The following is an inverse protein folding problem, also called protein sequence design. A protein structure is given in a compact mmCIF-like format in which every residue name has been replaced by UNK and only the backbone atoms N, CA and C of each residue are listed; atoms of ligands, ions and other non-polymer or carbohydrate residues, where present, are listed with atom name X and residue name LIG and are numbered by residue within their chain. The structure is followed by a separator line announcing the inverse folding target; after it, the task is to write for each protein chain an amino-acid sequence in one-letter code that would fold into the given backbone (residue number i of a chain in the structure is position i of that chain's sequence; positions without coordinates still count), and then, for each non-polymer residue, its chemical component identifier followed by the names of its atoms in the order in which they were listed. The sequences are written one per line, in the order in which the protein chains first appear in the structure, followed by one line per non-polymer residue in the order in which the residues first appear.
data_IF_042686723315
#
_entry.id   IF_042686723315
#
_cell.length_a   1.000
_cell.length_b   1.000
_cell.length_c   1.000
_cell.angle_alpha   90.00
_cell.angle_beta   90.00
_cell.angle_gamma   90.00
#
_symmetry.space_group_name_H-M   'P 1'
#
loop_
_entity.id
_entity.type
_entity.pdbx_description
1 polymer ?
#
# COMPACT_ATOMS: atom_id res chain seq x y z
N UNK A 1 -12.01 -3.64 -7.71
CA UNK A 1 -12.05 -4.22 -8.86
C UNK A 1 -10.24 -3.55 -9.25
N UNK A 2 -9.61 -4.84 -9.33
CA UNK A 2 -8.09 -4.81 -10.16
C UNK A 2 -7.94 -4.46 -11.46
N UNK A 3 -7.64 -3.91 -12.21
CA UNK A 3 -7.15 -3.84 -13.46
C UNK A 3 -6.92 -5.24 -14.38
N UNK A 4 -6.56 -6.03 -13.49
CA UNK A 4 -6.34 -7.26 -13.36
C UNK A 4 -6.87 -8.14 -13.70
N UNK A 5 -7.66 -8.23 -13.41
CA UNK A 5 -9.50 -8.71 -12.85
C UNK A 5 -10.22 -8.19 -14.29
N UNK A 6 -10.22 -7.44 -14.58
CA UNK A 6 -11.03 -6.43 -15.72
C UNK A 6 -10.12 -7.24 -17.08
N UNK A 7 -8.91 -7.10 -16.94
CA UNK A 7 -7.77 -7.89 -18.17
C UNK A 7 -8.68 -9.50 -18.35
N UNK A 8 -8.70 -9.99 -17.41
CA UNK A 8 -8.80 -11.21 -17.62
C UNK A 8 -10.54 -12.07 -18.31
N UNK A 9 -11.50 -10.81 -17.27
CA UNK A 9 -13.31 -10.87 -17.71
C UNK A 9 -13.67 -9.78 -18.96
N UNK A 10 -12.51 -9.55 -19.61
CA UNK A 10 -12.90 -8.83 -20.79
C UNK A 10 -13.49 -10.14 -22.24
N UNK A 11 -14.57 -9.73 -22.40
CA UNK A 11 -14.68 -10.34 -24.15
C UNK A 11 -13.32 -9.78 -24.91
N UNK A 12 -12.38 -10.81 -25.22
CA UNK A 12 -11.57 -10.51 -26.47
C UNK A 12 -12.10 -9.85 -28.10
N UNK A 13 -13.26 -10.07 -28.11
CA UNK A 13 -13.89 -9.41 -29.28
C UNK A 13 -14.09 -7.56 -29.09
N UNK A 14 -14.77 -7.43 -27.68
CA UNK A 14 -14.98 -6.45 -27.35
C UNK A 14 -14.11 -5.03 -27.71
N UNK A 15 -14.00 -4.02 -28.80
CA UNK A 15 -13.48 -2.83 -28.76
C UNK A 15 -13.01 -2.33 -27.40
N UNK A 16 -11.70 -2.02 -27.26
CA UNK A 16 -11.29 -0.97 -26.17
C UNK A 16 -11.61 0.59 -26.30
N UNK A 17 -11.64 0.90 -27.52
CA UNK A 17 -11.97 2.11 -28.03
C UNK A 17 -12.66 2.14 -29.03
N UNK A 18 -13.57 3.74 -28.79
CA UNK A 18 -14.78 4.08 -30.11
C UNK A 18 -13.56 5.29 -30.77
N UNK A 19 -14.56 5.66 -31.73
CA UNK A 19 -14.25 6.84 -32.55
C UNK A 19 -14.77 7.74 -32.08
N UNK A 20 -16.12 7.48 -32.11
CA UNK A 20 -16.67 8.72 -31.58
C UNK A 20 -18.39 8.15 -31.02
N UNK A 21 -19.55 8.85 -30.68
CA UNK A 21 -20.68 8.79 -29.90
C UNK A 21 -21.50 7.79 -30.99
N UNK A 22 -21.49 7.45 -31.88
CA UNK A 22 -22.39 7.23 -32.95
C UNK A 22 -21.76 5.41 -32.75
N UNK A 23 -20.47 4.71 -32.43
CA UNK A 23 -19.95 3.61 -31.78
C UNK A 23 -20.27 2.81 -30.43
N UNK A 24 -20.77 3.86 -29.54
CA UNK A 24 -21.16 3.42 -28.29
C UNK A 24 -22.40 2.64 -28.07
N UNK A 25 -22.26 1.82 -26.97
CA UNK A 25 -23.59 0.99 -26.79
C UNK A 25 -24.61 2.20 -26.49
N UNK A 26 -25.75 1.22 -26.37
CA UNK A 26 -27.06 2.33 -26.30
C UNK A 26 -27.26 3.15 -25.04
N UNK A 27 -26.95 1.91 -23.54
CA UNK A 27 -26.29 3.07 -22.69
C UNK A 27 -25.48 4.29 -21.97
N UNK A 28 -24.30 3.71 -22.88
CA UNK A 28 -23.26 5.05 -22.91
C UNK A 28 -23.48 5.90 -23.72
N UNK A 29 -24.23 5.73 -24.33
CA UNK A 29 -25.14 7.02 -25.74
C UNK A 29 -25.32 7.62 -25.21
N UNK A 30 -26.74 7.03 -24.49
CA UNK A 30 -27.80 7.80 -23.39
C UNK A 30 -27.13 8.53 -22.56
N UNK A 31 -25.95 8.09 -21.36
CA UNK A 31 -25.30 8.74 -20.70
C UNK A 31 -24.58 9.83 -21.09
N UNK A 32 -24.04 9.69 -22.23
CA UNK A 32 -23.30 11.08 -23.16
C UNK A 32 -24.36 11.98 -23.46
N UNK A 33 -25.39 11.75 -24.13
CA UNK A 33 -26.77 12.82 -24.27
C UNK A 33 -27.23 13.66 -22.79
N UNK A 34 -27.14 12.96 -21.65
CA UNK A 34 -27.57 13.26 -20.25
C UNK A 34 -26.10 14.25 -20.19
N UNK A 35 -25.20 13.96 -20.48
CA UNK A 35 -24.01 15.02 -20.09
C UNK A 35 -22.76 14.17 -18.86
N UNK A 36 -23.02 13.01 -19.04
CA UNK A 36 -22.23 12.67 -17.85
C UNK A 36 -20.66 12.32 -18.75
N UNK A 37 -19.66 12.44 -17.88
CA UNK A 37 -18.41 12.55 -18.08
C UNK A 37 -17.69 11.21 -18.56
N UNK A 38 -17.40 10.91 -20.46
CA UNK A 38 -16.96 9.76 -20.78
C UNK A 38 -15.81 10.25 -21.66
N UNK A 39 -14.74 9.44 -20.48
CA UNK A 39 -13.26 9.40 -20.90
C UNK A 39 -12.61 9.60 -22.09
N UNK A 40 -11.38 9.84 -22.68
CA UNK A 40 -11.03 10.14 -24.19
C UNK A 40 -9.34 9.65 -23.46
N UNK A 41 -8.92 8.36 -24.22
CA UNK A 41 -7.46 8.21 -23.65
C UNK A 41 -6.29 9.32 -24.24
N UNK A 42 -5.59 9.78 -23.53
CA UNK A 42 -4.90 11.29 -23.92
C UNK A 42 -4.00 10.80 -24.63
N UNK A 43 -3.41 9.22 -25.10
CA UNK A 43 -2.56 8.99 -25.98
C UNK A 43 -2.72 9.35 -27.64
N UNK A 44 -4.72 8.97 -27.59
CA UNK A 44 -4.90 8.71 -29.03
C UNK A 44 -5.89 9.22 -29.37
N UNK A 45 -6.65 10.01 -28.24
CA UNK A 45 -7.94 11.07 -28.49
C UNK A 45 -9.25 10.38 -28.65
N UNK A 46 -9.28 8.88 -28.78
CA UNK A 46 -10.18 7.92 -28.76
C UNK A 46 -11.23 8.00 -27.57
N UNK A 47 -12.11 7.86 -27.26
CA UNK A 47 -13.23 7.49 -26.49
C UNK A 47 -12.91 6.02 -25.82
N UNK A 48 -13.52 5.64 -24.41
CA UNK A 48 -12.88 4.34 -24.15
C UNK A 48 -14.39 3.93 -24.22
N UNK A 49 -14.42 2.84 -24.78
CA UNK A 49 -16.18 1.77 -24.85
C UNK A 49 -15.92 1.15 -23.90
N UNK A 50 -17.30 1.11 -23.86
CA UNK A 50 -17.90 0.65 -22.53
C UNK A 50 -18.14 -0.32 -22.40
N UNK A 51 -17.86 -1.44 -21.46
CA UNK A 51 -18.28 -3.11 -21.21
C UNK A 51 -19.73 -3.17 -21.69
N UNK A 52 -19.74 -4.40 -22.98
CA UNK A 52 -21.30 -5.10 -23.14
C UNK A 52 -21.51 -6.08 -21.49
N UNK A 53 -21.25 -6.20 -20.76
CA UNK A 53 -20.99 -6.62 -19.44
C UNK A 53 -20.61 -6.15 -18.33
N UNK A 54 -21.25 -6.40 -17.08
CA UNK A 54 -20.80 -5.90 -15.67
C UNK A 54 -18.98 -5.34 -15.34
N UNK A 55 -18.20 -5.89 -16.52
CA UNK A 55 -16.66 -5.89 -16.84
C UNK A 55 -16.29 -4.51 -17.32
N UNK A 56 -15.45 -3.94 -16.73
CA UNK A 56 -14.75 -2.30 -16.56
C UNK A 56 -13.55 -2.60 -17.81
N UNK A 57 -13.61 -1.32 -18.45
CA UNK A 57 -13.10 -1.69 -19.82
C UNK A 57 -11.53 -1.18 -18.87
N UNK A 58 -10.25 -1.93 -18.90
CA UNK A 58 -9.06 -2.05 -18.68
C UNK A 58 -8.11 -1.20 -18.55
N UNK A 59 -8.25 -0.32 -19.48
CA UNK A 59 -7.62 0.64 -20.27
C UNK A 59 -8.23 2.27 -19.23
N UNK A 60 -9.61 2.16 -19.51
CA UNK A 60 -10.15 3.70 -18.85
C UNK A 60 -9.64 3.37 -17.29
N UNK A 61 -9.79 2.06 -16.63
CA UNK A 61 -9.55 2.15 -14.80
C UNK A 61 -7.91 2.17 -14.80
N UNK A 62 -7.03 2.22 -15.50
CA UNK A 62 -5.69 2.66 -15.44
C UNK A 62 -5.74 4.13 -15.52
N UNK A 63 -6.73 4.66 -16.13
CA UNK A 63 -6.29 6.47 -16.73
C UNK A 63 -7.10 6.96 -15.69
N UNK A 64 -8.00 6.23 -15.43
CA UNK A 64 -9.13 6.93 -14.19
C UNK A 64 -8.35 7.36 -12.76
N UNK A 65 -7.56 5.93 -12.31
CA UNK A 65 -7.52 5.54 -11.16
C UNK A 65 -5.41 5.91 -10.87
N UNK A 66 -5.38 7.12 -10.54
CA UNK A 66 -3.67 7.10 -10.31
C UNK A 66 -3.48 6.68 -9.15
N UNK A 67 -2.92 5.81 -8.77
CA UNK A 67 -2.77 4.94 -7.75
C UNK A 67 -0.87 5.18 -7.95
N UNK A 68 -0.22 5.77 -6.15
CA UNK A 68 1.12 5.96 -5.72
C UNK A 68 1.38 5.07 -4.29
N UNK A 69 2.20 4.69 -4.61
CA UNK A 69 2.92 3.89 -3.62
C UNK A 69 4.58 3.84 -3.50
N UNK A 70 4.69 4.28 -1.60
CA UNK A 70 6.13 4.66 -1.39
C UNK A 70 5.98 3.84 -0.38
N UNK A 71 7.04 3.33 -0.24
CA UNK A 71 7.61 2.45 1.00
C UNK A 71 9.28 2.67 1.48
N UNK A 72 9.60 3.39 2.68
CA UNK A 72 10.69 3.25 3.41
C UNK A 72 11.17 2.22 4.22
N UNK A 73 11.99 1.57 4.49
CA UNK A 73 12.38 0.77 5.15
C UNK A 73 14.13 1.15 5.60
N UNK A 74 14.01 1.22 7.35
CA UNK A 74 15.40 1.58 7.47
C UNK A 74 15.56 0.15 8.94
N UNK A 75 16.45 -0.88 8.78
CA UNK A 75 16.96 -1.76 9.61
C UNK A 75 18.33 -1.22 10.05
N UNK A 76 18.67 -0.74 11.11
CA UNK A 76 19.64 -0.67 11.81
C UNK A 76 20.15 -1.72 13.12
N UNK A 77 21.31 -2.84 13.23
CA UNK A 77 21.84 -3.39 14.13
C UNK A 77 23.09 -3.34 14.58
N UNK A 78 23.40 -2.69 15.67
CA UNK A 78 24.99 -2.73 16.20
C UNK A 78 24.90 -3.96 17.36
N UNK A 79 25.71 -4.39 17.69
CA UNK A 79 26.14 -5.54 18.52
C UNK A 79 27.83 -5.18 19.34
N UNK A 80 27.86 -5.69 20.76
CA UNK A 80 29.20 -6.11 21.05
C UNK A 80 29.17 -6.91 21.64
N UNK A 81 30.78 -7.81 21.70
CA UNK A 81 31.07 -8.70 22.37
C UNK A 81 32.53 -8.42 23.09
N UNK A 82 32.21 -8.93 24.77
CA UNK A 82 33.42 -9.11 25.22
C UNK A 82 33.50 -10.30 25.90
N UNK A 83 35.03 -10.65 26.18
CA UNK A 83 35.59 -11.79 26.15
C UNK A 83 36.79 -11.57 27.63
N UNK A 84 36.44 -10.83 28.91
CA UNK A 84 37.45 -10.80 29.49
C UNK A 84 38.18 -11.14 30.10
N UNK A 85 37.82 -12.59 30.40
CA UNK A 85 38.66 -13.66 30.94
C UNK A 85 38.52 -15.32 29.93
N UNK A 86 38.88 -16.27 29.82
CA UNK A 86 39.16 -17.18 29.48
C UNK A 86 37.68 -18.12 29.40
N UNK A 87 36.97 -18.56 28.96
CA UNK A 87 35.71 -18.89 28.52
C UNK A 87 34.92 -18.34 29.06
N UNK A 88 34.96 -16.86 29.00
CA UNK A 88 33.14 -16.13 29.39
C UNK A 88 33.16 -15.30 28.00
N UNK A 89 31.85 -15.35 27.93
CA UNK A 89 31.65 -14.36 27.03
C UNK A 89 30.15 -13.67 27.15
N UNK A 90 30.83 -12.26 26.99
CA UNK A 90 29.09 -11.20 26.70
C UNK A 90 28.75 -10.95 25.40
N UNK A 91 27.54 -11.01 25.15
CA UNK A 91 27.48 -10.49 23.83
C UNK A 91 25.72 -9.73 23.77
N UNK A 92 26.20 -8.24 23.56
CA UNK A 92 24.81 -7.63 23.68
C UNK A 92 24.45 -7.10 22.25
N UNK A 93 23.16 -7.17 21.77
CA UNK A 93 22.71 -6.77 20.51
C UNK A 93 21.98 -4.90 20.72
N UNK A 94 21.77 -4.44 19.67
CA UNK A 94 20.63 -3.48 20.10
C UNK A 94 20.12 -3.45 18.36
N UNK A 95 19.28 -3.46 17.68
CA UNK A 95 18.35 -3.26 16.67
C UNK A 95 17.48 -2.29 16.85
N UNK A 96 17.23 -1.21 15.92
CA UNK A 96 15.95 -0.44 15.17
C UNK A 96 15.36 -0.74 13.99
N UNK A 97 14.09 -0.73 13.69
CA UNK A 97 13.06 -1.01 12.44
C UNK A 97 12.41 -0.28 12.21
N UNK A 98 12.51 0.32 11.26
CA UNK A 98 11.56 1.59 10.89
C UNK A 98 10.84 1.44 9.51
N UNK A 99 10.04 1.53 9.24
CA UNK A 99 8.82 0.91 7.70
C UNK A 99 7.49 2.55 8.04
N UNK A 100 8.08 3.40 6.84
CA UNK A 100 7.43 3.92 6.65
C UNK A 100 6.32 3.70 5.36
N UNK A 101 5.03 3.45 5.06
CA UNK A 101 4.18 3.27 3.67
C UNK A 101 3.16 4.24 3.48
N UNK A 102 3.29 4.79 2.37
CA UNK A 102 2.30 6.04 2.04
C UNK A 102 1.52 5.14 0.92
N UNK A 103 0.59 4.89 0.65
CA UNK A 103 -0.39 4.50 -0.67
C UNK A 103 -1.40 5.89 -0.74
N UNK A 104 -1.77 6.68 -1.96
CA UNK A 104 -2.48 7.24 -2.37
C UNK A 104 -3.08 6.68 -3.28
N UNK A 105 -4.39 6.68 -3.92
CA UNK A 105 -5.16 6.92 -5.09
C UNK A 105 -6.32 8.25 -5.04
N UNK A 106 -5.95 8.38 -6.64
CA UNK A 106 -7.15 9.97 -6.53
C UNK A 106 -7.66 8.79 -7.94
N UNK A 107 -8.85 9.46 -7.93
CA UNK A 107 -9.94 8.54 -9.18
C UNK A 107 -10.51 10.03 -9.75
N UNK A 108 -10.74 10.54 -10.85
CA UNK A 108 -11.67 11.55 -11.87
C UNK A 108 -13.31 10.94 -12.26
N UNK A 109 -13.59 12.23 -12.32
CA UNK A 109 -15.09 11.42 -13.01
C UNK A 109 -14.70 10.84 -14.08
N UNK A 110 -15.76 9.79 -14.02
CA UNK A 110 -15.91 8.76 -15.48
C UNK A 110 -17.29 8.49 -15.13
N UNK A 111 -17.59 7.72 -16.58
CA UNK A 111 -19.11 7.06 -16.82
C UNK A 111 -18.21 6.11 -18.04
N UNK A 112 -18.53 4.60 -17.27
CA UNK A 112 -17.87 3.26 -18.18
C UNK A 112 -19.64 2.17 -18.26
N UNK A 113 -20.45 2.39 -17.11
CA UNK A 113 -21.85 1.69 -17.11
C UNK A 113 -22.46 1.99 -15.88
N UNK A 114 -23.91 2.33 -15.89
CA UNK A 114 -24.32 2.49 -14.56
C UNK A 114 -23.91 1.34 -13.38
N UNK A 115 -23.27 1.30 -13.58
CA UNK A 115 -22.87 -0.12 -12.19
C UNK A 115 -21.49 0.78 -12.22
N UNK A 116 -20.79 1.24 -12.95
CA UNK A 116 -18.86 1.80 -12.51
C UNK A 116 -19.48 3.06 -13.13
N UNK A 117 -19.28 4.01 -12.48
CA UNK A 117 -19.03 5.45 -12.63
C UNK A 117 -18.96 6.34 -11.70
N UNK A 118 -18.17 7.27 -11.33
CA UNK A 118 -17.97 8.20 -10.76
C UNK A 118 -18.35 9.35 -11.01
N UNK A 119 -19.30 10.37 -10.84
CA UNK A 119 -19.63 11.62 -10.54
C UNK A 119 -18.81 12.91 -9.97
N UNK A 120 -17.81 12.26 -9.35
CA UNK A 120 -16.90 13.35 -8.17
C UNK A 120 -15.88 12.62 -8.31
N UNK A 121 -14.30 13.87 -8.49
CA UNK A 121 -13.20 13.24 -8.07
C UNK A 121 -13.00 12.67 -6.20
N UNK A 122 -12.99 11.67 -6.19
CA UNK A 122 -12.19 11.64 -4.92
C UNK A 122 -10.39 11.01 -4.64
N UNK A 123 -10.30 11.26 -3.47
CA UNK A 123 -8.76 11.08 -3.21
C UNK A 123 -8.63 9.95 -1.94
N UNK A 124 -8.09 9.00 -1.90
CA UNK A 124 -8.00 8.01 -0.72
C UNK A 124 -6.50 7.86 -0.23
N UNK A 125 -6.08 8.42 1.00
CA UNK A 125 -4.63 7.93 1.24
C UNK A 125 -4.40 7.35 2.58
N UNK A 126 -3.71 6.31 2.23
CA UNK A 126 -3.21 5.13 4.25
C UNK A 126 -2.06 5.82 4.21
N UNK A 127 -1.33 5.72 5.46
CA UNK A 127 -0.14 6.10 5.51
C UNK A 127 -0.14 5.08 7.06
N UNK A 128 0.97 4.33 6.97
CA UNK A 128 1.64 3.49 7.91
C UNK A 128 2.56 3.60 7.96
N UNK A 129 2.87 3.68 9.53
CA UNK A 129 4.25 3.85 9.89
C UNK A 129 5.18 2.83 11.53
N UNK A 130 5.59 1.96 11.35
CA UNK A 130 5.92 0.92 11.97
C UNK A 130 7.54 1.25 12.68
N UNK A 131 7.39 1.41 13.87
CA UNK A 131 8.51 1.33 14.43
C UNK A 131 9.26 0.56 15.56
N UNK A 132 10.18 0.23 15.65
CA UNK A 132 10.01 -1.40 16.90
C UNK A 132 11.74 -0.90 17.13
N UNK A 133 12.04 -1.14 18.23
CA UNK A 133 13.36 -1.81 18.93
C UNK A 133 13.62 -3.19 19.40
N UNK A 134 14.42 -3.21 19.29
CA UNK A 134 15.13 -5.20 20.10
C UNK A 134 15.71 -4.44 20.65
N UNK A 135 16.43 -5.44 21.81
CA UNK A 135 17.78 -5.37 22.57
C UNK A 135 17.35 -7.02 23.15
N UNK A 136 18.93 -7.54 23.11
CA UNK A 136 19.52 -8.49 23.57
C UNK A 136 20.37 -8.61 24.30
N UNK A 137 21.00 -9.15 25.18
CA UNK A 137 22.25 -9.39 26.12
C UNK A 137 22.28 -10.91 26.38
N UNK A 138 23.53 -11.64 25.75
CA UNK A 138 23.22 -13.30 26.52
C UNK A 138 25.05 -12.96 27.14
N UNK A 139 24.85 -13.78 28.03
CA UNK A 139 26.09 -14.46 28.86
C UNK A 139 26.71 -15.43 29.13
N UNK A 140 27.47 -16.16 28.25
CA UNK A 140 28.12 -17.29 28.62
C UNK A 140 29.37 -17.93 28.59
N UNK A 141 29.19 -19.02 29.69
CA UNK A 141 30.07 -19.21 30.13
C UNK A 141 31.23 -20.87 29.83
N UNK A 142 31.67 -21.46 29.36
CA UNK A 142 32.32 -22.59 29.27
C UNK A 142 33.94 -22.69 30.07
N UNK A 143 33.58 -23.80 30.57
CA UNK A 143 34.75 -24.05 31.63
C UNK A 143 34.98 -25.65 31.60
N UNK A 144 36.48 -26.31 31.11
CA UNK A 144 36.79 -27.68 30.80
C UNK A 144 37.78 -27.84 32.06
N UNK A 145 37.84 -28.72 32.66
CA UNK A 145 38.56 -28.78 33.89
C UNK A 145 38.83 -30.39 34.51
N UNK A 146 39.64 -31.03 34.10
CA UNK A 146 40.56 -32.80 34.67
C UNK A 146 38.91 -33.53 34.12
N UNK A 147 38.41 -33.43 32.88
CA UNK A 147 37.58 -34.53 32.20
C UNK A 147 36.54 -34.03 32.45
N UNK A 148 36.21 -33.10 32.99
CA UNK A 148 34.76 -32.35 33.37
C UNK A 148 34.18 -31.26 32.32
N UNK A 149 33.12 -31.11 31.59
CA UNK A 149 33.10 -29.78 31.01
C UNK A 149 31.58 -28.97 31.00
N UNK A 150 31.55 -27.66 31.59
CA UNK A 150 30.10 -26.80 31.82
C UNK A 150 30.52 -26.09 31.44
N UNK A 151 29.08 -25.80 30.30
CA UNK A 151 28.37 -24.88 29.31
C UNK A 151 27.75 -24.16 30.23
N UNK A 152 27.44 -22.95 30.87
CA UNK A 152 26.39 -21.79 31.00
C UNK A 152 25.88 -20.88 30.08
N UNK A 153 24.56 -20.84 30.08
CA UNK A 153 24.16 -19.51 28.98
C UNK A 153 22.73 -18.61 29.70
N UNK A 154 23.09 -17.83 30.02
CA UNK A 154 21.95 -16.94 30.33
C UNK A 154 21.40 -15.30 29.47
N UNK A 155 20.24 -15.60 29.25
CA UNK A 155 20.36 -14.02 28.24
C UNK A 155 19.30 -13.35 28.70
N UNK A 156 18.73 -12.19 28.81
CA UNK A 156 17.60 -10.94 28.10
C UNK A 156 17.47 -10.75 26.87
N UNK A 157 16.01 -10.58 26.62
CA UNK A 157 15.47 -9.80 25.18
C UNK A 157 14.54 -9.19 25.63
N UNK A 158 14.44 -8.24 24.77
CA UNK A 158 14.09 -7.46 25.09
C UNK A 158 12.93 -6.36 23.75
N UNK A 159 11.79 -6.06 23.05
CA UNK A 159 11.23 -6.03 22.21
C UNK A 159 10.07 -4.75 22.64
N UNK A 160 10.03 -3.77 21.85
CA UNK A 160 8.99 -3.18 21.47
C UNK A 160 8.75 -2.48 20.29
N UNK A 161 7.31 -2.67 19.74
CA UNK A 161 6.94 -2.16 18.40
C UNK A 161 5.87 -1.31 18.73
N UNK A 162 5.75 -0.28 17.57
CA UNK A 162 4.86 0.80 17.84
C UNK A 162 4.37 1.04 16.19
N UNK A 163 2.62 0.97 16.49
CA UNK A 163 2.45 1.01 14.60
C UNK A 163 1.18 2.32 14.92
N UNK A 164 1.78 3.03 13.80
CA UNK A 164 0.53 3.74 13.18
C UNK A 164 -0.27 3.99 12.37
N UNK A 165 -1.46 4.27 11.96
CA UNK A 165 -2.25 3.90 10.99
C UNK A 165 -3.12 5.08 11.10
N UNK A 166 -2.99 5.37 9.63
CA UNK A 166 -4.22 6.61 9.36
C UNK A 166 -4.36 6.92 7.92
N UNK A 167 -5.74 6.67 8.24
CA UNK A 167 -6.62 6.45 6.65
C UNK A 167 -7.23 8.09 6.43
N UNK A 168 -7.10 8.51 5.10
CA UNK A 168 -7.90 9.86 4.65
C UNK A 168 -8.72 9.82 3.44
N UNK A 169 -9.54 10.13 3.68
CA UNK A 169 -10.70 10.38 2.30
C UNK A 169 -10.81 11.76 2.08
N UNK A 170 -11.14 12.35 0.71
CA UNK A 170 -11.68 13.49 0.50
C UNK A 170 -12.27 13.42 -0.99
N UNK A 171 -13.41 14.30 -1.06
CA UNK A 171 -14.39 14.15 -2.59
C UNK A 171 -15.01 15.61 -2.95
N UNK A 172 -14.81 15.80 -4.11
CA UNK A 172 -15.29 16.95 -4.94
C UNK A 172 -15.60 16.75 -5.84
N UNK A 173 -17.01 17.18 -6.54
CA UNK A 173 -17.61 17.54 -7.56
C UNK A 173 -17.17 18.17 -8.24
N UNK A 174 -16.39 19.23 -8.20
CA UNK A 174 -15.26 20.74 -9.18
C UNK A 174 -14.71 20.28 -9.20
N UNK A 175 -13.59 19.70 -8.16
CA UNK A 175 -12.10 19.51 -8.52
C UNK A 175 -11.64 18.53 -8.07
N UNK A 176 -10.59 18.05 -8.56
CA UNK A 176 -9.52 16.82 -7.97
C UNK A 176 -9.10 17.60 -6.42
N UNK A 177 -9.33 17.16 -5.00
CA UNK A 177 -9.05 17.32 -4.33
C UNK A 177 -7.83 17.00 -3.71
N UNK A 178 -6.53 17.69 -3.00
CA UNK A 178 -5.34 17.66 -2.65
C UNK A 178 -5.56 16.36 -1.32
N UNK A 179 -4.04 16.63 -0.96
CA UNK A 179 -3.83 15.76 0.38
C UNK A 179 -4.63 16.25 1.78
N UNK A 180 -4.01 18.20 1.61
CA UNK A 180 -4.81 18.57 2.69
C UNK A 180 -5.89 19.19 2.76
N UNK A 181 -6.83 18.57 1.46
CA UNK A 181 -8.30 18.63 1.87
C UNK A 181 -9.10 17.29 2.57
N UNK A 182 -8.11 16.35 2.65
CA UNK A 182 -8.55 15.38 3.75
C UNK A 182 -8.69 15.61 4.90
N UNK A 183 -9.82 14.54 5.55
CA UNK A 183 -10.09 14.14 6.85
C UNK A 183 -9.07 12.50 7.17
N UNK A 184 -8.32 12.89 8.69
CA UNK A 184 -7.63 11.21 8.67
C UNK A 184 -7.87 10.77 9.92
N UNK A 185 -8.57 9.84 9.86
CA UNK A 185 -9.09 8.87 11.32
C UNK A 185 -7.54 8.19 11.78
N UNK A 186 -6.90 8.20 12.54
CA UNK A 186 -6.08 7.91 12.92
C UNK A 186 -6.09 6.62 14.41
N UNK A 187 -5.31 5.60 14.13
CA UNK A 187 -4.74 4.31 15.07
C UNK A 187 -3.81 3.96 15.36
N UNK A 188 -3.56 4.08 16.68
CA UNK A 188 -2.21 3.86 17.22
C UNK A 188 -2.10 2.49 18.09
N UNK A 189 -1.56 1.34 17.63
CA UNK A 189 -0.76 0.05 18.94
C UNK A 189 0.68 0.48 19.27
N UNK A 190 0.85 0.03 20.75
CA UNK A 190 2.00 0.04 21.25
C UNK A 190 2.25 -1.51 21.46
N UNK A 191 2.95 -2.15 21.76
CA UNK A 191 3.57 -3.41 22.00
C UNK A 191 4.63 -3.71 22.38
N UNK A 192 5.10 -4.56 24.15
CA UNK A 192 6.41 -5.19 24.18
C UNK A 192 6.30 -5.95 24.93
N UNK A 193 7.06 -7.04 24.91
CA UNK A 193 7.73 -7.80 25.40
C UNK A 193 9.21 -7.98 26.04
N UNK A 194 9.06 -8.69 27.14
CA UNK A 194 10.29 -8.86 27.73
C UNK A 194 10.94 -9.92 27.90
#
# INVERSE_FOLDING_TARGET
SSVYKSILTTDPVTKPYASGPEEFPLEMLQAYNEGQTILKDPSNGQYYAGSFYTTDNPLLLKDVNKINADNQDINAVIYAKLTPFKGFAFTARFGYRGEQQDKSCSTQPYYSSRYNNSVAYSYIASEMMNSGYQADAVAEYALSKGGHALDARAGMYYESVNQTFRDGYASSETAAPAYDDMSFDAKESKSSDM
#
